data_IF_285804021781
#
_entry.id   IF_285804021781
#
_cell.length_a   1.000
_cell.length_b   1.000
_cell.length_c   1.000
_cell.angle_alpha   90.00
_cell.angle_beta   90.00
_cell.angle_gamma   90.00
#
_symmetry.space_group_name_H-M   'P 1'
#
loop_
_entity.id
_entity.type
_entity.pdbx_description
1 polymer ?
#
# COMPACT_ATOMS: atom_id res chain seq x y z
N UNK A 1 -12.47 -2.33 -27.53
CA UNK A 1 -11.52 -2.40 -26.78
C UNK A 1 -11.39 -1.24 -26.02
N UNK A 2 -11.42 -0.64 -25.46
CA UNK A 2 -10.42 0.65 -25.16
C UNK A 2 -9.41 0.28 -24.50
N UNK A 3 -8.44 1.57 -24.53
CA UNK A 3 -6.83 1.13 -24.08
C UNK A 3 -7.19 1.63 -22.69
N UNK A 4 -8.09 1.59 -21.93
CA UNK A 4 -8.39 1.28 -20.34
C UNK A 4 -8.34 -0.02 -19.61
N UNK A 5 -8.11 -0.95 -20.58
CA UNK A 5 -8.58 -2.23 -19.95
C UNK A 5 -7.13 -3.14 -19.67
N UNK A 6 -6.31 -2.89 -20.48
CA UNK A 6 -4.59 -3.52 -20.58
C UNK A 6 -3.76 -2.61 -19.39
N UNK A 7 -3.99 -1.61 -19.02
CA UNK A 7 -3.69 -1.32 -17.53
C UNK A 7 -4.33 -1.43 -16.27
N UNK A 8 -4.92 -2.05 -16.38
CA UNK A 8 -5.50 -2.75 -15.13
C UNK A 8 -4.53 -4.03 -14.00
N UNK A 9 -4.26 -3.75 -12.89
CA UNK A 9 -3.43 -4.45 -12.16
C UNK A 9 -4.33 -5.01 -11.30
N UNK A 10 -5.32 -4.62 -10.75
CA UNK A 10 -6.18 -5.04 -9.22
C UNK A 10 -7.83 -4.39 -10.21
N UNK A 11 -8.70 -5.30 -9.21
CA UNK A 11 -9.75 -5.28 -9.93
C UNK A 11 -11.08 -5.59 -8.59
N UNK A 12 -11.54 -5.11 -8.31
CA UNK A 12 -12.81 -5.43 -7.23
C UNK A 12 -14.09 -5.03 -7.77
N UNK A 13 -14.79 -5.81 -8.39
CA UNK A 13 -16.30 -6.07 -8.20
C UNK A 13 -17.28 -6.76 -7.25
N UNK A 14 -18.57 -5.23 -7.15
CA UNK A 14 -19.35 -5.47 -5.80
C UNK A 14 -18.82 -6.28 -4.89
N UNK A 15 -17.68 -5.76 -4.28
CA UNK A 15 -16.85 -6.38 -3.14
C UNK A 15 -17.86 -6.77 -1.83
N UNK A 16 -18.59 -7.37 -1.21
CA UNK A 16 -19.20 -7.45 -0.29
C UNK A 16 -18.09 -8.81 0.93
N UNK A 17 -18.27 -8.01 1.89
CA UNK A 17 -17.55 -8.41 2.88
C UNK A 17 -18.07 -8.66 4.51
N UNK A 18 -17.80 -9.76 5.32
CA UNK A 18 -18.82 -9.97 6.32
C UNK A 18 -17.33 -10.81 7.36
N UNK A 19 -17.75 -10.09 9.00
CA UNK A 19 -17.18 -10.25 10.07
C UNK A 19 -18.14 -11.12 11.01
N UNK A 20 -17.74 -12.22 11.88
CA UNK A 20 -18.61 -12.67 12.85
C UNK A 20 -19.06 -14.18 12.80
N UNK A 21 -19.50 -15.01 13.91
CA UNK A 21 -20.25 -16.09 14.12
C UNK A 21 -22.17 -16.04 13.24
N UNK A 22 -22.40 -17.04 12.51
CA UNK A 22 -23.60 -17.01 12.01
C UNK A 22 -24.89 -16.43 12.62
N UNK A 23 -25.13 -16.33 13.53
CA UNK A 23 -26.21 -15.10 14.20
C UNK A 23 -25.82 -13.99 14.91
N UNK A 24 -24.08 -13.43 14.61
CA UNK A 24 -23.93 -11.88 14.59
C UNK A 24 -22.78 -11.32 13.71
N UNK A 25 -23.55 -11.67 12.57
CA UNK A 25 -22.59 -11.41 10.97
C UNK A 25 -22.90 -10.15 11.20
N UNK A 26 -21.95 -9.05 11.05
CA UNK A 26 -21.62 -7.71 10.83
C UNK A 26 -21.33 -7.67 9.12
N UNK A 27 -22.17 -7.21 8.25
CA UNK A 27 -21.46 -6.30 7.21
C UNK A 27 -20.37 -5.32 7.28
N UNK A 28 -19.36 -5.30 6.31
CA UNK A 28 -17.87 -4.14 6.67
C UNK A 28 -17.64 -3.93 5.20
N UNK A 29 -17.94 -4.20 4.31
CA UNK A 29 -17.69 -3.86 2.63
C UNK A 29 -19.22 -4.39 2.25
N UNK A 30 -20.16 -3.40 0.99
CA UNK A 30 -21.32 -3.50 1.03
C UNK A 30 -21.47 -3.29 -0.82
N UNK A 31 -20.95 -3.98 -1.40
CA UNK A 31 -20.78 -3.97 -2.61
C UNK A 31 -20.49 -2.94 -3.14
N UNK A 32 -18.78 -2.86 -3.07
CA UNK A 32 -17.59 -1.77 -3.40
C UNK A 32 -17.22 -2.28 -4.58
N UNK A 33 -16.61 -1.24 -5.36
CA UNK A 33 -16.32 -1.39 -6.76
C UNK A 33 -14.93 -0.13 -6.64
N UNK A 34 -13.68 -0.84 -7.31
CA UNK A 34 -12.69 -0.65 -7.00
C UNK A 34 -11.77 -0.66 -8.29
N UNK A 35 -10.90 -0.39 -8.94
CA UNK A 35 -9.95 -0.17 -9.72
C UNK A 35 -8.59 0.54 -9.60
N UNK A 36 -7.54 -0.25 -9.73
CA UNK A 36 -6.21 -0.07 -8.90
C UNK A 36 -5.40 -0.16 -10.74
N UNK A 37 -4.81 1.04 -11.06
CA UNK A 37 -4.04 0.89 -12.89
C UNK A 37 -2.52 0.61 -12.19
N UNK A 38 -1.52 0.19 -13.65
CA UNK A 38 -0.34 0.30 -13.08
C UNK A 38 0.26 1.71 -13.61
N UNK A 39 1.59 2.18 -12.73
CA UNK A 39 1.88 3.23 -12.45
C UNK A 39 0.61 4.56 -11.66
N UNK A 40 0.02 4.16 -11.17
CA UNK A 40 -1.06 4.73 -10.18
C UNK A 40 -1.11 4.69 -8.77
N UNK A 41 -0.75 5.89 -7.95
CA UNK A 41 -1.16 5.52 -6.74
C UNK A 41 -2.68 6.23 -6.23
N UNK A 42 -3.28 4.84 -5.83
CA UNK A 42 -4.91 5.04 -5.56
C UNK A 42 -4.57 5.26 -4.05
N UNK A 43 -5.39 6.26 -3.58
CA UNK A 43 -5.49 6.61 -2.28
C UNK A 43 -6.75 6.17 -1.37
N UNK A 44 -7.22 5.27 -0.14
CA UNK A 44 -7.90 4.97 0.37
C UNK A 44 -8.08 5.52 1.33
N UNK A 45 -9.20 6.81 1.64
CA UNK A 45 -9.46 7.52 2.50
C UNK A 45 -10.74 7.16 2.97
N UNK A 46 -10.96 7.43 4.45
CA UNK A 46 -12.22 7.24 5.25
C UNK A 46 -12.04 7.44 6.35
N UNK A 47 -12.92 7.20 7.65
CA UNK A 47 -13.04 7.42 8.71
C UNK A 47 -12.55 6.06 9.35
N UNK A 48 -11.89 6.38 10.57
CA UNK A 48 -12.42 5.04 11.59
C UNK A 48 -13.03 3.99 11.38
N UNK A 49 -13.06 2.93 11.20
CA UNK A 49 -14.13 1.56 11.06
C UNK A 49 -14.79 1.49 9.39
N UNK A 50 -14.42 2.18 8.61
CA UNK A 50 -14.94 2.72 7.12
C UNK A 50 -14.77 1.41 6.48
N UNK A 51 -14.20 0.32 6.42
CA UNK A 51 -13.89 -1.08 6.23
C UNK A 51 -12.58 -0.60 5.25
N UNK A 52 -11.69 0.32 5.56
CA UNK A 52 -10.05 0.25 4.58
C UNK A 52 -9.30 -0.63 4.34
N UNK A 53 -9.19 -1.22 5.50
CA UNK A 53 -8.51 -1.96 5.87
C UNK A 53 -8.84 -3.81 5.16
N UNK A 54 -10.25 -4.04 6.01
CA UNK A 54 -10.68 -4.88 4.87
C UNK A 54 -10.60 -4.65 3.34
N UNK A 55 -10.89 -3.99 2.98
CA UNK A 55 -11.32 -3.80 1.63
C UNK A 55 -9.83 -3.98 0.91
N UNK A 56 -8.74 -3.13 1.23
CA UNK A 56 -7.09 -3.62 0.50
C UNK A 56 -6.68 -5.47 1.16
N UNK A 57 -7.23 -5.74 2.54
CA UNK A 57 -7.07 -7.22 2.98
C UNK A 57 -7.76 -7.98 1.49
N UNK A 58 -8.82 -7.41 0.78
CA UNK A 58 -9.68 -8.55 0.00
C UNK A 58 -8.97 -8.69 -1.32
N UNK A 59 -8.60 -7.34 -1.55
CA UNK A 59 -7.95 -6.78 -2.47
C UNK A 59 -6.80 -7.79 -2.99
N UNK A 60 -5.88 -7.87 -2.25
CA UNK A 60 -4.30 -8.52 -1.98
C UNK A 60 -5.41 -10.11 -2.20
N UNK A 61 -6.30 -10.31 -1.82
CA UNK A 61 -5.93 -11.72 -1.66
C UNK A 61 -5.59 -12.16 -0.51
N UNK A 62 -5.66 -11.55 0.82
CA UNK A 62 -5.11 -12.06 2.21
C UNK A 62 -6.49 -12.31 3.08
N UNK A 63 -7.54 -12.06 2.29
CA UNK A 63 -8.95 -11.90 2.85
C UNK A 63 -9.87 -12.42 2.02
N UNK A 64 -10.56 -13.23 1.86
CA UNK A 64 -11.50 -13.31 1.19
C UNK A 64 -12.59 -12.90 0.72
N UNK A 65 -13.40 -12.47 0.09
CA UNK A 65 -14.98 -11.39 -0.14
C UNK A 65 -16.02 -12.81 0.19
N UNK A 66 -16.92 -12.11 0.40
CA UNK A 66 -18.10 -13.13 0.38
C UNK A 66 -19.08 -13.06 -0.35
N UNK A 67 -18.90 -11.81 -1.28
CA UNK A 67 -18.87 -11.64 -2.54
C UNK A 67 -19.13 -10.49 -3.56
N UNK A 68 -19.42 -10.82 -4.97
CA UNK A 68 -18.46 -9.81 -6.03
C UNK A 68 -17.10 -10.85 -6.04
N UNK A 69 -16.09 -10.27 -6.68
CA UNK A 69 -14.73 -10.84 -7.35
C UNK A 69 -13.53 -9.93 -6.96
N UNK A 70 -12.55 -10.72 -7.55
CA UNK A 70 -11.26 -9.37 -7.26
C UNK A 70 -10.74 -10.56 -8.51
N UNK A 71 -10.04 -9.86 -9.65
CA UNK A 71 -8.87 -9.52 -10.61
C UNK A 71 -7.83 -9.29 -10.02
N UNK A 72 -6.77 -10.14 -11.05
CA UNK A 72 -5.42 -9.62 -10.72
C UNK A 72 -5.09 -9.77 -12.45
N UNK A 73 -4.74 -8.43 -12.50
CA UNK A 73 -4.38 -8.31 -14.45
C UNK A 73 -5.26 -8.92 -15.20
N UNK A 74 -6.58 -8.76 -15.49
CA UNK A 74 -7.48 -9.24 -15.88
C UNK A 74 -7.99 -10.85 -15.64
N UNK A 75 -7.23 -11.55 -14.76
CA UNK A 75 -7.70 -12.62 -14.18
C UNK A 75 -7.93 -13.18 -13.01
N UNK A 76 -8.79 -13.75 -12.25
CA UNK A 76 -9.76 -14.04 -11.14
C UNK A 76 -8.58 -14.18 -10.14
N UNK A 77 -8.80 -13.86 -8.96
CA UNK A 77 -7.85 -13.87 -7.89
C UNK A 77 -8.16 -15.42 -7.12
N UNK A 78 -7.79 -16.59 -7.88
CA UNK A 78 -7.86 -17.99 -6.94
C UNK A 78 -7.03 -18.67 -7.36
N UNK A 79 -6.27 -19.38 -6.69
CA UNK A 79 -5.72 -20.75 -7.01
C UNK A 79 -4.15 -20.42 -7.51
N UNK A 80 -3.72 -20.45 -8.31
CA UNK A 80 -2.24 -19.97 -8.44
C UNK A 80 -2.33 -18.46 -8.62
N UNK A 81 -3.39 -17.77 -9.71
CA UNK A 81 -3.37 -16.26 -9.35
C UNK A 81 -3.25 -16.16 -8.29
N UNK A 82 -4.01 -15.89 -7.15
CA UNK A 82 -3.52 -15.93 -5.63
C UNK A 82 -2.46 -16.04 -5.29
N UNK A 83 -1.65 -16.88 -5.73
CA UNK A 83 -0.06 -17.42 -5.57
C UNK A 83 0.95 -16.47 -5.80
N UNK A 84 0.00 -16.20 -7.11
CA UNK A 84 1.38 -15.24 -8.10
C UNK A 84 0.95 -13.97 -7.35
N UNK A 85 -0.10 -13.12 -6.99
CA UNK A 85 -0.27 -11.88 -6.70
C UNK A 85 0.45 -12.17 -5.21
N UNK A 86 0.45 -13.13 -4.44
CA UNK A 86 1.16 -13.00 -2.77
C UNK A 86 2.58 -12.71 -3.22
N UNK A 87 2.85 -13.19 -4.38
CA UNK A 87 4.61 -13.04 -4.67
C UNK A 87 5.11 -11.69 -5.39
N UNK A 88 3.76 -10.77 -5.43
CA UNK A 88 4.16 -9.91 -6.64
C UNK A 88 3.48 -8.56 -5.81
N UNK A 89 3.21 -8.14 -4.39
CA UNK A 89 2.77 -6.90 -3.70
C UNK A 89 4.01 -7.07 -2.77
N UNK A 90 4.12 -5.82 -2.37
CA UNK A 90 4.73 -5.27 -1.00
C UNK A 90 3.70 -4.76 -0.22
N UNK A 91 4.18 -4.95 1.55
CA UNK A 91 3.34 -4.10 2.25
C UNK A 91 4.12 -3.37 2.95
N UNK A 92 3.61 -2.46 3.28
CA UNK A 92 4.51 -1.18 4.48
C UNK A 92 3.14 -1.23 5.71
N UNK A 93 3.12 -1.58 6.50
CA UNK A 93 2.24 -1.36 8.04
C UNK A 93 2.63 0.05 8.66
N UNK A 94 1.49 0.15 9.38
CA UNK A 94 1.51 1.14 9.65
C UNK A 94 2.41 1.19 11.05
N UNK A 95 2.93 0.30 11.73
CA UNK A 95 4.10 -0.03 12.52
C UNK A 95 5.27 -0.67 11.64
N UNK A 96 6.51 -0.05 11.62
CA UNK A 96 7.71 -0.38 10.85
C UNK A 96 8.31 -1.38 11.53
N UNK A 97 8.19 -1.82 12.68
CA UNK A 97 8.58 -2.77 13.41
C UNK A 97 7.81 -4.09 13.26
N UNK A 98 6.58 -3.74 12.88
CA UNK A 98 6.21 -5.14 11.89
C UNK A 98 6.42 -5.96 11.50
N UNK A 99 7.10 -4.92 10.59
CA UNK A 99 8.29 -5.80 9.50
C UNK A 99 9.34 -5.96 9.85
N UNK A 100 10.24 -5.72 10.63
CA UNK A 100 11.42 -6.03 11.34
C UNK A 100 11.84 -6.42 12.22
N UNK A 101 12.49 -7.64 11.80
CA UNK A 101 12.63 -8.53 13.17
C UNK A 101 14.05 -7.89 13.58
N UNK A 102 13.35 -7.27 15.32
CA UNK A 102 14.16 -6.49 15.93
C UNK A 102 15.85 -7.43 16.33
N UNK A 103 16.14 -8.88 16.05
CA UNK A 103 17.14 -9.99 16.25
C UNK A 103 18.12 -9.35 15.09
N UNK A 104 17.47 -9.08 13.75
CA UNK A 104 18.39 -8.85 12.76
C UNK A 104 18.67 -7.35 12.40
N UNK A 105 19.98 -7.85 11.51
CA UNK A 105 20.44 -6.44 11.11
C UNK A 105 19.75 -5.84 9.87
N UNK A 106 19.48 -4.66 9.41
CA UNK A 106 18.26 -3.85 8.93
C UNK A 106 18.65 -4.72 6.87
N UNK A 107 20.05 -4.70 6.35
CA UNK A 107 20.52 -5.59 5.37
C UNK A 107 19.77 -6.78 5.24
N UNK A 108 19.90 -7.64 6.18
CA UNK A 108 19.52 -8.95 6.54
C UNK A 108 17.51 -8.90 6.76
N UNK A 109 17.38 -8.15 6.63
CA UNK A 109 15.61 -7.79 7.08
C UNK A 109 15.18 -7.84 5.74
N UNK A 110 15.72 -6.70 4.88
CA UNK A 110 15.47 -5.89 3.91
C UNK A 110 15.46 -7.47 2.78
N UNK A 111 16.73 -7.92 2.98
CA UNK A 111 17.16 -9.08 1.45
C UNK A 111 16.31 -10.50 1.92
N UNK A 112 15.71 -10.30 3.15
CA UNK A 112 15.27 -11.57 3.54
C UNK A 112 13.62 -12.06 2.30
N UNK A 113 12.81 -10.86 1.75
CA UNK A 113 11.89 -11.51 0.38
C UNK A 113 12.67 -12.36 -0.50
N UNK A 114 13.79 -11.56 -1.19
CA UNK A 114 14.69 -12.14 -2.20
C UNK A 114 15.23 -13.25 -2.01
N UNK A 115 15.51 -13.57 -0.25
CA UNK A 115 16.10 -14.99 -0.56
C UNK A 115 15.06 -16.13 -0.69
N UNK A 116 13.46 -16.15 -0.41
CA UNK A 116 12.45 -16.64 0.20
C UNK A 116 12.01 -16.74 -1.77
N UNK A 117 12.39 -15.83 -2.44
CA UNK A 117 11.24 -15.88 -3.80
C UNK A 117 12.58 -16.27 -5.00
N UNK A 118 13.58 -16.11 -4.43
CA UNK A 118 14.96 -16.44 -5.70
C UNK A 118 16.37 -17.32 -4.82
N UNK A 119 16.16 -18.21 -4.52
CA UNK A 119 17.31 -18.95 -3.36
C UNK A 119 18.30 -19.67 -4.44
N UNK A 120 18.09 -19.64 -5.62
CA UNK A 120 18.97 -19.46 -6.42
C UNK A 120 19.88 -18.02 -7.20
N UNK A 121 19.81 -16.91 -6.65
CA UNK A 121 20.58 -15.47 -6.46
C UNK A 121 22.28 -15.85 -5.50
N UNK A 122 22.71 -14.94 -5.92
CA UNK A 122 24.31 -15.24 -5.07
C UNK A 122 23.99 -14.09 -4.13
N UNK A 123 24.61 -14.39 -3.22
CA UNK A 123 24.99 -13.08 -1.78
C UNK A 123 25.03 -12.40 -2.36
N UNK A 124 25.70 -11.66 -3.64
CA UNK A 124 26.26 -10.67 -3.85
C UNK A 124 24.87 -9.65 -4.71
N UNK A 125 24.16 -10.15 -5.67
CA UNK A 125 23.21 -10.25 -5.98
C UNK A 125 22.54 -9.78 -5.10
N UNK A 126 22.02 -10.11 -3.98
CA UNK A 126 21.15 -9.90 -2.97
C UNK A 126 21.24 -8.12 -2.13
N UNK A 127 22.76 -8.71 -1.72
CA UNK A 127 23.62 -7.57 -1.48
C UNK A 127 23.67 -6.49 -2.15
N UNK A 128 23.64 -6.00 -3.79
CA UNK A 128 23.74 -5.10 -4.53
C UNK A 128 22.20 -4.52 -4.34
N UNK A 129 20.87 -5.34 -4.77
CA UNK A 129 19.48 -4.88 -4.57
C UNK A 129 19.20 -4.73 -3.55
N UNK A 130 19.80 -4.64 -2.36
CA UNK A 130 18.96 -4.53 -0.79
C UNK A 130 20.24 -3.20 -0.70
N UNK A 131 21.19 -3.05 -1.23
CA UNK A 131 21.96 -1.44 -1.28
C UNK A 131 21.50 -0.11 -2.24
N UNK A 132 20.74 -0.83 -3.31
CA UNK A 132 19.83 -0.06 -4.41
C UNK A 132 18.54 0.06 -3.46
N UNK A 133 17.95 -0.51 -2.95
CA UNK A 133 16.27 0.19 -2.44
C UNK A 133 16.87 1.01 -1.58
N UNK A 134 18.26 0.90 -0.79
CA UNK A 134 18.28 1.75 0.87
C UNK A 134 18.59 3.14 0.49
N UNK A 135 19.41 3.16 -1.02
CA UNK A 135 19.52 4.10 -1.61
C UNK A 135 18.25 5.17 -2.25
N UNK A 136 17.14 4.30 -2.59
CA UNK A 136 15.83 4.86 -3.06
C UNK A 136 15.08 5.74 -1.77
N UNK A 137 14.85 4.81 -0.40
CA UNK A 137 14.47 5.52 -0.10
C UNK A 137 15.71 6.61 0.96
N UNK A 138 16.58 6.67 1.00
CA UNK A 138 17.45 7.81 1.20
C UNK A 138 17.95 7.17 2.50
N UNK A 139 18.74 6.41 2.55
CA UNK A 139 18.95 5.64 3.60
C UNK A 139 20.59 4.86 2.79
N UNK A 140 21.65 5.81 3.32
CA UNK A 140 22.79 5.34 3.26
C UNK A 140 23.68 3.57 3.42
N UNK A 141 24.04 2.84 2.21
CA UNK A 141 23.76 1.54 2.82
C UNK A 141 25.09 1.21 3.73
N UNK A 142 26.10 1.74 3.95
CA UNK A 142 27.30 1.98 4.50
C UNK A 142 26.79 1.82 5.94
N UNK A 143 26.22 2.77 6.22
CA UNK A 143 25.82 3.18 7.56
C UNK A 143 24.72 2.37 8.19
N UNK A 144 23.45 1.35 7.10
CA UNK A 144 22.38 1.04 7.60
C UNK A 144 22.34 -0.45 7.74
N UNK A 145 23.09 -0.92 6.47
CA UNK A 145 22.87 -2.25 6.33
C UNK A 145 23.45 -3.48 7.71
N UNK A 146 24.05 -2.54 8.70
CA UNK A 146 24.83 -3.85 9.74
C UNK A 146 23.91 -2.77 11.17
N UNK A 147 23.24 -1.90 11.07
CA UNK A 147 22.34 -1.40 12.00
C UNK A 147 20.71 -1.98 12.45
N UNK A 148 20.94 -2.52 13.78
CA UNK A 148 19.53 -3.37 14.18
C UNK A 148 18.69 -2.19 14.18
N UNK A 149 17.18 -2.97 14.00
CA UNK A 149 16.06 -1.76 13.99
C UNK A 149 16.15 -0.78 15.29
N UNK A 150 15.95 -1.39 16.51
CA UNK A 150 16.45 -0.49 17.42
C UNK A 150 17.24 0.53 17.47
N UNK A 151 18.26 0.64 16.61
CA UNK A 151 19.33 1.61 16.53
C UNK A 151 18.83 3.06 15.51
N UNK A 152 17.41 2.60 14.70
CA UNK A 152 16.68 3.66 13.92
C UNK A 152 15.85 4.52 14.74
N UNK A 153 15.49 5.60 14.19
CA UNK A 153 14.43 6.79 14.57
C UNK A 153 13.27 6.09 14.02
N UNK A 154 11.96 6.62 14.53
CA UNK A 154 10.83 6.05 13.41
C UNK A 154 10.73 6.20 12.07
N UNK A 155 11.01 7.16 11.68
CA UNK A 155 11.27 7.85 10.20
C UNK A 155 12.26 6.84 9.45
N UNK A 156 13.16 6.56 9.83
CA UNK A 156 14.26 5.67 9.79
C UNK A 156 14.31 4.24 9.48
N UNK A 157 13.15 3.77 10.87
CA UNK A 157 12.98 2.37 10.56
C UNK A 157 11.70 2.23 9.68
N UNK A 158 10.55 3.28 9.14
CA UNK A 158 9.96 3.09 8.64
C UNK A 158 10.14 3.52 6.75
N UNK A 159 11.11 4.20 6.54
CA UNK A 159 12.20 3.66 5.27
C UNK A 159 12.41 2.52 5.10
N UNK A 160 13.50 1.92 6.04
CA UNK A 160 13.80 0.55 5.93
C UNK A 160 12.34 -0.43 5.92
N UNK A 161 11.64 -0.47 6.31
CA UNK A 161 10.44 -1.17 6.08
C UNK A 161 9.57 -0.81 4.35
N UNK A 162 9.59 0.30 3.93
CA UNK A 162 9.69 0.66 2.89
C UNK A 162 10.78 -0.30 1.93
N UNK A 163 11.74 0.03 2.24
CA UNK A 163 12.90 -0.61 1.64
C UNK A 163 12.73 -2.23 1.41
N UNK A 164 12.01 -2.72 2.55
CA UNK A 164 12.16 -4.47 2.11
C UNK A 164 11.16 -4.48 1.40
N UNK A 165 9.93 -3.73 1.52
CA UNK A 165 8.67 -4.14 0.82
C UNK A 165 8.05 -4.00 -0.87
N UNK A 166 9.75 -3.23 -1.40
CA UNK A 166 10.14 -2.97 -2.61
C UNK A 166 11.27 -3.81 -3.07
N UNK A 167 11.77 -4.84 -2.43
CA UNK A 167 13.02 -5.22 -2.72
C UNK A 167 13.09 -6.05 -3.85
N UNK A 168 12.12 -6.47 -3.81
CA UNK A 168 11.89 -7.63 -4.77
C UNK A 168 11.07 -7.29 -5.82
N UNK A 169 10.85 -5.82 -6.10
CA UNK A 169 10.24 -5.39 -7.89
C UNK A 169 8.84 -5.53 -7.63
N UNK A 170 7.77 -5.82 -6.35
CA UNK A 170 6.19 -5.94 -6.43
C UNK A 170 5.55 -4.97 -7.92
N UNK A 171 4.17 -6.07 -8.30
CA UNK A 171 3.66 -4.74 -8.89
C UNK A 171 3.23 -3.96 -8.49
N UNK A 172 2.59 -4.35 -7.14
CA UNK A 172 1.57 -3.55 -6.17
C UNK A 172 2.16 -3.25 -5.06
N UNK A 173 2.28 -2.07 -4.43
CA UNK A 173 2.21 -1.75 -3.37
C UNK A 173 1.35 -1.25 -2.26
N UNK A 174 1.31 -1.80 -1.11
CA UNK A 174 0.47 -1.22 -0.46
C UNK A 174 0.79 -0.88 0.45
N UNK A 175 0.33 0.46 0.85
CA UNK A 175 1.16 1.34 2.04
C UNK A 175 -0.25 1.85 3.44
N UNK A 176 0.05 0.79 4.41
CA UNK A 176 -1.26 1.30 5.25
C UNK A 176 -1.02 1.71 6.40
N UNK A 177 -1.80 3.09 6.27
CA UNK A 177 -1.22 4.49 7.40
C UNK A 177 0.46 4.83 7.49
N UNK A 178 1.40 4.63 6.32
CA UNK A 178 2.69 4.66 6.91
C UNK A 178 3.43 5.98 7.31
N UNK A 179 2.69 6.93 7.64
CA UNK A 179 3.14 8.21 8.34
C UNK A 179 2.33 9.01 9.52
N UNK A 180 1.94 7.56 10.21
CA UNK A 180 0.87 8.16 11.38
C UNK A 180 1.30 8.30 12.02
N UNK A 181 2.27 7.52 12.61
CA UNK A 181 3.44 8.11 13.87
C UNK A 181 4.32 8.73 13.42
N UNK A 182 4.57 9.25 13.03
CA UNK A 182 6.02 9.80 12.47
C UNK A 182 5.92 11.37 12.72
N UNK A 183 7.10 12.01 12.79
CA UNK A 183 7.32 13.66 13.07
C UNK A 183 7.17 14.15 11.51
N UNK A 184 6.94 15.77 11.66
CA UNK A 184 6.58 16.51 10.05
C UNK A 184 7.72 16.21 9.24
N UNK A 185 9.17 16.41 9.94
CA UNK A 185 10.67 16.36 9.26
C UNK A 185 10.30 15.07 8.92
N UNK A 186 10.18 13.78 9.11
CA UNK A 186 10.98 12.35 8.81
C UNK A 186 9.23 12.28 7.63
N UNK A 187 7.84 12.49 7.29
CA UNK A 187 7.06 12.08 6.92
C UNK A 187 7.41 12.71 5.76
N UNK A 188 8.35 14.16 5.21
CA UNK A 188 8.89 14.64 4.22
C UNK A 188 9.72 13.94 3.52
N UNK A 189 10.61 13.04 4.18
CA UNK A 189 11.63 12.13 3.84
C UNK A 189 10.73 10.80 2.96
N UNK A 190 9.64 10.64 4.10
CA UNK A 190 8.74 9.39 3.48
C UNK A 190 8.10 9.91 2.22
N UNK A 191 7.70 10.78 1.60
CA UNK A 191 7.07 11.16 0.59
C UNK A 191 8.07 11.15 -0.62
N UNK A 192 9.50 11.75 -0.31
CA UNK A 192 10.71 11.73 -1.10
C UNK A 192 10.64 10.10 -1.54
N UNK A 193 11.13 9.39 -0.57
CA UNK A 193 10.95 7.99 -0.57
C UNK A 193 10.22 7.27 -1.52
N UNK A 194 8.36 7.95 -1.70
CA UNK A 194 7.96 7.22 -2.36
C UNK A 194 7.98 8.00 -4.28
N UNK A 195 8.00 9.18 -4.01
CA UNK A 195 8.52 9.70 -4.88
C UNK A 195 9.59 9.09 -5.94
N UNK A 196 10.84 8.24 -5.19
CA UNK A 196 11.99 7.91 -5.73
C UNK A 196 11.53 6.97 -6.57
N UNK A 197 10.59 5.99 -5.76
CA UNK A 197 10.39 4.54 -5.81
C UNK A 197 9.29 4.55 -7.17
N UNK A 198 8.54 5.33 -7.36
CA UNK A 198 7.47 5.80 -8.78
C UNK A 198 8.44 6.26 -9.61
N UNK A 199 9.48 6.77 -9.47
CA UNK A 199 10.22 7.32 -11.00
C UNK A 199 11.14 6.15 -11.20
N UNK A 200 11.90 4.74 -9.75
CA UNK A 200 12.67 3.89 -10.54
C UNK A 200 11.48 2.65 -11.12
N UNK A 201 10.39 2.43 -10.18
CA UNK A 201 9.32 1.49 -10.96
C UNK A 201 8.04 2.05 -11.48
N UNK A 202 8.41 2.68 -12.78
CA UNK A 202 6.85 3.68 -13.47
C UNK A 202 5.81 2.85 -13.22
N UNK A 203 5.70 1.51 -13.51
CA UNK A 203 4.67 0.63 -13.45
C UNK A 203 3.70 0.16 -12.47
N UNK A 204 4.86 0.20 -10.96
CA UNK A 204 4.34 -0.43 -10.01
C UNK A 204 2.86 0.33 -9.33
N UNK A 205 2.02 -0.03 -9.15
CA UNK A 205 0.98 0.31 -8.54
C UNK A 205 1.07 0.62 -6.88
N UNK A 206 0.54 1.60 -6.69
CA UNK A 206 0.05 2.12 -5.42
C UNK A 206 -0.89 2.28 -4.89
N UNK A 207 -1.05 1.08 -3.41
CA UNK A 207 -2.49 1.75 -3.12
C UNK A 207 -1.73 2.14 -1.67
N UNK A 208 -2.22 3.57 -0.98
CA UNK A 208 -2.02 4.01 0.09
C UNK A 208 -3.66 4.37 0.89
N UNK A 209 -3.47 3.78 2.02
CA UNK A 209 -4.63 4.07 3.29
C UNK A 209 -4.33 5.02 3.78
N UNK A 210 -4.55 6.37 4.30
CA UNK A 210 -4.19 7.55 4.98
C UNK A 210 -5.54 8.17 5.33
N UNK A 211 -5.35 8.80 6.76
CA UNK A 211 -6.20 9.49 6.95
C UNK A 211 -6.18 11.31 6.72
N UNK A 212 -4.52 11.65 6.17
CA UNK A 212 -3.90 12.76 5.94
C UNK A 212 -4.60 12.99 4.97
N UNK A 213 -5.37 13.75 4.74
CA UNK A 213 -5.33 14.43 3.23
C UNK A 213 -4.04 15.56 2.66
N UNK A 214 -3.74 15.81 3.75
CA UNK A 214 -2.38 16.41 3.40
C UNK A 214 -1.20 15.99 2.66
N UNK A 215 -1.14 14.37 3.19
CA UNK A 215 0.09 13.08 2.50
C UNK A 215 -0.66 13.02 1.28
N UNK A 216 -1.90 12.45 0.99
CA UNK A 216 -2.73 12.12 -0.49
C UNK A 216 -2.47 13.12 -1.61
N UNK A 217 -2.86 14.68 -0.96
CA UNK A 217 -3.00 15.66 -1.74
C UNK A 217 -1.28 15.95 -2.69
N UNK A 218 -0.32 15.07 -2.14
CA UNK A 218 1.14 15.08 -2.77
C UNK A 218 1.13 14.47 -3.49
N UNK A 219 1.05 12.75 -3.19
CA UNK A 219 1.23 11.45 -3.77
C UNK A 219 0.05 10.85 -4.20
N UNK A 220 -1.11 11.33 -4.67
CA UNK A 220 -2.23 10.27 -4.99
C UNK A 220 -2.43 10.89 -6.11
N UNK A 221 -3.04 9.67 -7.26
CA UNK A 221 -3.42 9.97 -8.27
C UNK A 221 -4.54 10.15 -8.45
N UNK A 222 -5.25 9.26 -7.97
CA UNK A 222 -6.50 9.24 -7.84
C UNK A 222 -6.99 8.64 -6.18
N UNK A 223 -8.36 9.24 -5.92
CA UNK A 223 -8.64 8.94 -4.12
C UNK A 223 -10.05 8.20 -4.26
N UNK A 224 -10.48 6.88 -3.50
CA UNK A 224 -11.35 6.52 -3.17
C UNK A 224 -11.79 6.55 -1.80
N UNK A 225 -13.20 7.58 -1.48
CA UNK A 225 -13.50 7.73 -0.30
C UNK A 225 -14.00 6.41 0.38
N UNK A 226 -14.04 6.45 1.01
CA UNK A 226 -14.84 4.91 1.82
C UNK A 226 -15.65 5.25 2.99
N UNK A 227 -17.18 4.77 2.98
CA UNK A 227 -17.56 5.58 4.28
C UNK A 227 -18.89 4.34 4.39
N UNK A 228 -18.28 4.27 5.75
CA UNK A 228 -19.46 2.93 6.32
C UNK A 228 -19.83 2.02 5.35
N UNK A 229 -18.63 1.17 4.84
CA UNK A 229 -18.35 0.01 4.20
C UNK A 229 -18.80 0.32 2.22
N UNK A 230 -19.57 1.67 2.12
CA UNK A 230 -19.41 2.05 0.64
C UNK A 230 -18.26 2.94 0.12
N UNK A 231 -18.72 2.77 -1.34
CA UNK A 231 -17.39 4.10 -1.93
C UNK A 231 -18.93 5.14 -2.03
N UNK A 232 -18.17 6.18 -1.27
CA UNK A 232 -18.64 7.75 -1.21
C UNK A 232 -18.74 8.69 -2.37
N UNK A 233 -17.26 8.59 -3.06
CA UNK A 233 -17.07 9.37 -3.76
C UNK A 233 -15.42 8.34 -4.26
N UNK A 234 -15.45 8.65 -5.42
CA UNK A 234 -14.12 8.30 -6.37
C UNK A 234 -13.94 8.93 -7.52
N UNK A 235 -12.47 9.38 -7.73
CA UNK A 235 -12.07 10.34 -8.84
C UNK A 235 -10.84 11.25 -8.71
N UNK A 236 -10.58 12.09 -9.70
CA UNK A 236 -8.70 12.27 -9.67
C UNK A 236 -8.99 12.99 -8.18
N UNK A 237 -7.44 13.15 -8.00
CA UNK A 237 -6.70 13.74 -6.53
C UNK A 237 -7.50 15.14 -6.29
N UNK A 238 -7.28 15.86 -7.06
CA UNK A 238 -7.45 17.25 -7.91
C UNK A 238 -9.25 17.44 -7.61
N UNK A 239 -9.78 16.84 -8.31
CA UNK A 239 -11.50 17.11 -8.54
C UNK A 239 -11.87 16.73 -6.80
N UNK A 240 -12.06 15.24 -6.44
CA UNK A 240 -12.09 14.92 -4.73
C UNK A 240 -11.87 16.25 -4.05
N UNK A 241 -10.57 16.40 -3.70
CA UNK A 241 -10.50 17.09 -2.53
C UNK A 241 -10.40 18.84 -3.10
N UNK A 242 -10.83 19.54 -4.63
CA UNK A 242 -11.26 20.78 -4.68
C UNK A 242 -12.51 20.85 -4.95
N UNK A 243 -12.98 19.97 -5.43
CA UNK A 243 -14.52 19.83 -5.54
C UNK A 243 -15.68 18.80 -5.41
N UNK A 244 -15.34 18.30 -3.86
CA UNK A 244 -16.02 17.32 -3.65
C UNK A 244 -17.57 17.20 -3.89
N UNK A 245 -18.38 16.13 -4.14
CA UNK A 245 -19.46 16.23 -4.91
C UNK A 245 -20.50 15.53 -3.38
N UNK A 246 -19.82 14.23 -2.69
CA UNK A 246 -20.59 13.65 -1.54
C UNK A 246 -20.59 14.38 -0.13
N UNK A 247 -21.81 14.32 0.28
CA UNK A 247 -21.66 15.34 1.97
C UNK A 247 -20.45 14.72 2.78
N UNK A 248 -20.09 13.67 3.19
CA UNK A 248 -19.27 13.11 3.74
C UNK A 248 -17.71 13.20 3.08
N UNK A 249 -17.37 13.93 1.77
CA UNK A 249 -16.32 13.78 1.37
C UNK A 249 -16.20 15.41 1.98
N UNK A 250 -17.35 16.08 1.83
CA UNK A 250 -16.95 17.46 1.92
C UNK A 250 -16.67 17.83 3.35
N UNK A 251 -17.42 16.96 4.31
CA UNK A 251 -16.93 17.03 5.41
C UNK A 251 -15.52 16.80 5.90
N UNK A 252 -14.68 15.03 5.28
CA UNK A 252 -13.79 15.19 5.63
C UNK A 252 -12.54 16.30 4.99
N UNK A 253 -12.92 16.77 3.53
CA UNK A 253 -11.89 17.64 3.38
C UNK A 253 -12.11 18.88 3.99
N UNK A 254 -13.21 19.70 4.63
CA UNK A 254 -13.68 20.52 5.65
C UNK A 254 -12.56 20.22 7.04
N UNK A 255 -12.69 19.37 7.50
CA UNK A 255 -12.09 18.71 8.82
C UNK A 255 -10.69 18.95 8.61
N UNK A 256 -10.11 18.49 7.16
CA UNK A 256 -8.44 18.93 7.22
C UNK A 256 -7.93 20.29 6.81
N UNK A 257 -8.46 21.24 6.58
CA UNK A 257 -8.51 22.56 6.08
C UNK A 257 -8.11 23.13 7.34
N UNK A 258 -8.51 22.72 8.83
CA UNK A 258 -8.84 23.42 9.91
C UNK A 258 -7.26 22.96 10.25
#
# INVERSE_FOLDING_TARGET
MTDTDEDMVLCGRGLDKWYGAKHERRQVLFGVDVDVRAGECLAVIGGSGSGKTTLTRVLLGLESADGGSVEYCGEPVRGDVARKLRMQYGLVFQSPFDSLDPRWRIGRSIGEPLRMHHPDWPRERVAERVAEVLEMVSLDPETYLNRFPVDLSGGQAQRAAIARAIVDGPKVLLADEPMSAIDVAARVRILESFEAIRNAEPDMAIIMVSHDLGVVQHIADRILVLHDGRVAETGATSEVLGHPQDEYTKRLVQAASL
#
